data_IF_380868677163
#
_entry.id   IF_380868677163
#
_cell.length_a   1.000
_cell.length_b   1.000
_cell.length_c   1.000
_cell.angle_alpha   90.00
_cell.angle_beta   90.00
_cell.angle_gamma   90.00
#
_symmetry.space_group_name_H-M   'P 1'
#
loop_
_entity.id
_entity.type
_entity.pdbx_description
1 polymer ?
#
# COMPACT_ATOMS: atom_id res chain seq x y z
N UNK A 1 -29.00 -7.45 14.45
CA UNK A 1 -28.12 -7.58 13.94
C UNK A 1 -27.77 -5.59 14.34
N UNK A 2 -29.09 -4.67 14.67
CA UNK A 2 -28.53 -3.35 15.11
C UNK A 2 -27.67 -3.18 16.45
N UNK A 3 -28.14 -4.38 17.27
CA UNK A 3 -27.50 -3.90 18.69
C UNK A 3 -26.33 -4.07 18.28
N UNK A 4 -25.67 -5.35 17.68
CA UNK A 4 -24.12 -5.55 17.37
C UNK A 4 -23.42 -5.11 16.77
N UNK A 5 -24.04 -3.74 15.82
CA UNK A 5 -23.21 -2.98 15.21
C UNK A 5 -23.03 -1.45 16.28
N UNK A 6 -23.89 -1.49 17.29
CA UNK A 6 -24.09 -0.60 18.04
C UNK A 6 -22.82 -0.40 19.00
N UNK A 7 -23.29 -1.86 19.41
CA UNK A 7 -21.52 -2.52 20.96
C UNK A 7 -20.31 -2.20 19.81
N UNK A 8 -20.06 -2.39 18.12
CA UNK A 8 -18.95 -2.88 17.99
C UNK A 8 -18.09 -1.13 17.76
N UNK A 9 -19.25 -0.22 17.47
CA UNK A 9 -19.10 1.45 17.23
C UNK A 9 -18.62 1.97 18.31
N UNK A 10 -19.34 1.36 19.87
CA UNK A 10 -19.05 1.86 20.83
C UNK A 10 -17.41 1.52 21.64
N UNK A 11 -17.18 0.05 21.28
CA UNK A 11 -15.60 -0.28 21.16
C UNK A 11 -14.18 0.39 20.69
N UNK A 12 -14.59 0.79 19.57
CA UNK A 12 -14.02 1.25 18.38
C UNK A 12 -13.51 2.78 19.28
N UNK A 13 -14.60 3.48 19.01
CA UNK A 13 -15.00 4.69 20.06
C UNK A 13 -13.96 5.02 21.44
N UNK A 14 -14.39 4.12 22.57
CA UNK A 14 -13.69 3.77 23.61
C UNK A 14 -12.05 3.56 23.77
N UNK A 15 -11.95 2.69 22.54
CA UNK A 15 -10.56 2.43 22.13
C UNK A 15 -9.46 3.50 21.54
N UNK A 16 -10.23 4.00 20.45
CA UNK A 16 -9.94 5.24 20.21
C UNK A 16 -9.24 6.57 21.28
N UNK A 17 -10.28 6.66 22.09
CA UNK A 17 -10.26 7.61 23.17
C UNK A 17 -9.30 7.27 24.37
N UNK A 18 -9.35 5.99 24.17
CA UNK A 18 -8.47 5.29 25.37
C UNK A 18 -6.70 5.98 25.30
N UNK A 19 -5.87 5.54 23.40
CA UNK A 19 -5.00 5.56 22.94
C UNK A 19 -4.87 7.17 22.64
N UNK A 20 -5.94 7.92 22.58
CA UNK A 20 -6.03 9.27 22.43
C UNK A 20 -5.20 9.85 24.10
N UNK A 21 -5.62 9.38 25.05
CA UNK A 21 -5.34 9.59 26.48
C UNK A 21 -4.00 9.21 26.82
N UNK A 22 -3.86 8.07 26.54
CA UNK A 22 -2.29 7.64 26.82
C UNK A 22 -1.43 8.19 26.21
N UNK A 23 -1.62 8.77 24.93
CA UNK A 23 -0.42 9.59 24.23
C UNK A 23 -0.35 10.71 24.83
N UNK A 24 -1.65 11.31 24.91
CA UNK A 24 -0.92 12.73 26.21
C UNK A 24 -0.57 12.44 26.97
N UNK A 25 -0.95 11.38 28.14
CA UNK A 25 -0.30 11.36 29.37
C UNK A 25 1.27 11.20 29.20
N UNK A 26 1.15 10.18 28.36
CA UNK A 26 3.11 9.64 27.66
C UNK A 26 3.50 11.28 27.42
N UNK A 27 3.34 12.13 26.79
CA UNK A 27 3.87 13.22 26.31
C UNK A 27 4.11 14.49 27.35
N UNK A 28 3.57 14.75 28.26
CA UNK A 28 3.19 14.56 29.12
C UNK A 28 4.10 14.49 30.19
N UNK A 29 4.51 13.37 30.66
CA UNK A 29 5.46 12.48 31.44
C UNK A 29 7.08 12.83 30.21
N UNK A 30 6.82 12.32 29.52
CA UNK A 30 7.97 13.01 28.50
C UNK A 30 8.68 14.40 28.88
N UNK A 31 8.29 15.11 29.01
CA UNK A 31 8.31 16.56 29.17
C UNK A 31 9.23 16.58 30.57
N UNK A 32 8.22 16.10 31.42
CA UNK A 32 8.30 16.12 32.99
C UNK A 32 9.60 15.78 33.51
N UNK A 33 10.17 14.30 33.20
CA UNK A 33 11.10 13.69 32.86
C UNK A 33 12.46 14.67 32.15
N UNK A 34 12.39 14.74 30.93
CA UNK A 34 13.35 16.05 30.12
C UNK A 34 13.59 16.83 31.03
N UNK A 35 12.21 17.67 31.39
CA UNK A 35 12.71 18.78 32.43
C UNK A 35 13.93 18.57 33.61
N UNK A 36 13.58 17.59 33.99
CA UNK A 36 13.98 16.98 35.55
C UNK A 36 15.63 16.33 35.54
N UNK A 37 15.67 15.63 34.19
CA UNK A 37 17.35 15.35 33.70
C UNK A 37 17.92 16.33 33.07
N UNK A 38 17.47 17.40 32.29
CA UNK A 38 17.75 18.86 32.09
C UNK A 38 18.49 19.03 33.21
N UNK A 39 17.80 19.38 34.07
CA UNK A 39 18.10 20.25 35.40
C UNK A 39 19.06 19.72 36.44
N UNK A 40 19.23 18.28 36.15
CA UNK A 40 20.31 17.37 37.10
C UNK A 40 21.73 17.66 36.27
N UNK A 41 21.78 17.81 34.85
CA UNK A 41 22.82 17.59 33.86
C UNK A 41 23.46 19.08 33.92
N UNK A 42 22.60 20.14 34.06
CA UNK A 42 22.84 21.50 34.54
C UNK A 42 23.27 21.51 35.84
N UNK A 43 23.62 20.79 36.89
CA UNK A 43 23.95 20.89 38.02
C UNK A 43 25.12 20.32 37.27
N UNK A 44 25.64 19.44 36.89
CA UNK A 44 27.25 18.68 36.99
C UNK A 44 27.89 19.69 36.23
N UNK A 45 27.47 20.65 34.85
CA UNK A 45 28.45 21.64 34.64
C UNK A 45 28.61 23.13 34.92
N UNK A 46 28.26 22.98 36.30
CA UNK A 46 28.43 24.29 37.27
C UNK A 46 30.07 24.88 37.30
N UNK A 47 30.15 25.85 36.95
CA UNK A 47 31.93 26.81 37.12
C UNK A 47 32.52 26.15 38.35
N UNK A 48 31.91 25.94 39.23
CA UNK A 48 32.32 25.80 40.77
C UNK A 48 32.91 24.20 40.93
N UNK A 49 32.68 23.39 40.65
CA UNK A 49 33.03 22.20 40.27
C UNK A 49 33.78 21.58 39.95
N UNK A 50 34.80 20.23 39.77
CA UNK A 50 35.36 19.67 38.20
C UNK A 50 34.86 18.47 37.60
N UNK A 51 33.89 18.86 36.32
CA UNK A 51 33.43 18.24 35.40
C UNK A 51 33.03 16.87 35.21
N UNK A 52 32.36 16.19 36.20
CA UNK A 52 32.36 14.99 36.39
C UNK A 52 31.24 14.35 34.62
N UNK A 53 32.72 14.28 33.75
CA UNK A 53 31.99 13.86 32.13
C UNK A 53 31.64 12.71 32.47
N UNK A 54 31.93 11.61 33.07
CA UNK A 54 31.27 10.31 33.01
C UNK A 54 29.87 10.24 33.15
N UNK A 55 29.34 11.27 34.21
CA UNK A 55 28.13 10.81 34.80
C UNK A 55 27.19 12.17 33.99
N UNK A 56 27.77 13.13 33.39
CA UNK A 56 26.96 13.87 32.54
C UNK A 56 26.97 12.96 31.27
N UNK A 57 27.41 12.40 30.86
CA UNK A 57 27.33 11.49 29.19
C UNK A 57 26.54 10.61 29.67
N UNK A 58 26.49 9.80 30.93
CA UNK A 58 25.72 8.34 31.05
C UNK A 58 24.01 9.02 31.44
N UNK A 59 24.24 10.38 31.81
CA UNK A 59 23.03 10.76 32.08
C UNK A 59 22.13 11.36 30.83
N UNK A 60 22.63 11.69 29.69
CA UNK A 60 22.54 12.36 28.62
C UNK A 60 22.11 11.29 27.31
N UNK A 61 23.00 9.89 27.67
CA UNK A 61 22.60 8.64 27.18
C UNK A 61 21.29 8.10 27.33
N UNK A 62 21.40 7.73 28.93
CA UNK A 62 19.45 7.55 29.11
C UNK A 62 18.71 8.55 29.05
N UNK A 63 18.80 9.80 28.84
CA UNK A 63 17.79 10.51 28.51
C UNK A 63 17.38 10.61 27.30
N UNK A 64 18.45 10.35 26.02
CA UNK A 64 17.97 10.33 24.98
C UNK A 64 17.77 8.42 24.41
N UNK A 65 17.92 7.76 25.24
CA UNK A 65 17.02 6.30 25.44
C UNK A 65 15.66 6.53 25.79
N UNK A 66 15.30 7.01 26.61
CA UNK A 66 14.39 6.90 27.29
C UNK A 66 13.20 8.13 26.17
N UNK A 67 13.79 9.31 25.43
CA UNK A 67 12.91 10.20 24.69
C UNK A 67 12.70 9.18 23.50
N UNK A 68 13.66 7.99 22.72
CA UNK A 68 13.67 7.47 21.50
C UNK A 68 12.14 6.69 21.94
N UNK A 69 12.38 5.73 23.16
CA UNK A 69 11.63 4.53 23.50
C UNK A 69 10.17 5.22 23.74
N UNK A 70 9.94 6.63 24.45
CA UNK A 70 8.39 6.81 24.67
C UNK A 70 7.92 7.46 23.53
N UNK A 71 9.19 8.29 22.23
CA UNK A 71 8.77 8.98 21.18
C UNK A 71 7.90 7.64 20.21
N UNK A 72 8.97 6.69 20.17
CA UNK A 72 8.16 5.43 19.57
C UNK A 72 6.98 5.12 19.86
N UNK A 73 6.71 4.87 21.34
CA UNK A 73 5.59 4.84 21.71
C UNK A 73 4.31 5.35 21.71
N UNK A 74 4.58 6.76 21.59
CA UNK A 74 3.67 7.51 21.28
C UNK A 74 3.12 7.43 19.55
N UNK A 75 3.97 6.77 19.10
CA UNK A 75 3.72 7.46 17.65
C UNK A 75 3.14 6.27 16.79
N UNK A 76 3.03 5.12 17.72
CA UNK A 76 2.82 3.37 17.58
C UNK A 76 1.18 3.84 18.25
N UNK A 77 0.89 4.53 19.34
CA UNK A 77 -0.50 4.99 19.69
C UNK A 77 -0.95 5.48 18.85
N UNK A 78 -0.62 6.52 18.19
CA UNK A 78 -0.50 7.71 17.23
C UNK A 78 -1.57 7.15 15.45
N UNK A 79 -0.15 5.79 15.53
CA UNK A 79 -0.69 4.70 14.08
C UNK A 79 -1.80 4.32 14.34
N UNK A 80 -1.87 3.98 15.63
CA UNK A 80 -3.31 2.91 15.85
C UNK A 80 -4.93 3.66 15.83
N UNK A 81 -4.91 4.59 16.64
CA UNK A 81 -5.71 6.03 16.75
C UNK A 81 -6.16 6.10 14.66
N UNK A 82 -4.95 6.18 14.17
CA UNK A 82 -5.20 6.49 12.75
C UNK A 82 -6.06 5.54 11.89
N UNK A 83 -5.64 4.17 12.21
CA UNK A 83 -6.46 2.98 11.40
C UNK A 83 -7.93 2.76 12.35
N UNK A 84 -7.97 3.80 13.44
CA UNK A 84 -9.83 3.70 13.71
C UNK A 84 -10.21 4.79 13.22
N UNK A 85 -9.61 6.27 12.66
CA UNK A 85 -10.30 6.83 12.06
C UNK A 85 -11.18 6.46 10.86
N UNK A 86 -12.78 6.78 11.39
CA UNK A 86 -13.94 6.50 10.37
C UNK A 86 -13.42 7.06 9.22
N UNK A 87 -12.46 7.58 8.62
CA UNK A 87 -12.49 8.22 7.54
C UNK A 87 -11.39 7.28 7.09
N UNK A 88 -10.37 6.26 7.50
CA UNK A 88 -9.78 6.06 6.97
C UNK A 88 -10.58 4.13 6.42
N UNK A 89 -10.80 3.96 7.48
CA UNK A 89 -11.99 2.78 7.04
C UNK A 89 -12.55 2.68 6.29
N UNK A 90 -13.09 4.50 6.10
CA UNK A 90 -14.41 4.60 4.93
C UNK A 90 -13.60 4.66 4.01
N UNK A 91 -12.49 5.43 3.49
CA UNK A 91 -11.59 5.42 2.69
C UNK A 91 -10.76 4.10 1.82
N UNK A 92 -10.51 2.98 3.09
CA UNK A 92 -10.46 1.40 2.58
C UNK A 92 -10.99 1.15 1.74
N UNK A 93 -12.46 1.00 2.56
CA UNK A 93 -13.44 0.28 1.82
C UNK A 93 -14.39 1.01 0.28
N UNK A 94 -13.99 2.53 0.06
CA UNK A 94 -14.20 2.73 -0.76
C UNK A 94 -13.24 2.40 -2.15
N UNK A 95 -11.76 2.49 -1.75
CA UNK A 95 -10.97 2.26 -2.83
C UNK A 95 -10.96 0.64 -2.83
N UNK A 96 -11.67 -0.28 -2.06
CA UNK A 96 -11.38 -1.28 -2.10
C UNK A 96 -12.88 -1.65 -3.08
N UNK A 97 -13.83 -0.68 -3.27
CA UNK A 97 -15.08 -1.01 -4.04
C UNK A 97 -14.62 -0.47 -5.47
N UNK A 98 -13.51 0.44 -5.75
CA UNK A 98 -13.57 0.91 -6.88
C UNK A 98 -12.55 0.20 -7.41
N UNK A 99 -11.63 -0.58 -6.55
CA UNK A 99 -10.38 -1.92 -7.28
C UNK A 99 -11.97 -2.93 -7.73
N UNK A 100 -12.48 -3.26 -6.87
CA UNK A 100 -13.73 -4.24 -7.40
C UNK A 100 -13.91 -3.96 -8.40
N UNK A 101 -15.01 -2.70 -8.72
CA UNK A 101 -15.57 -2.32 -9.36
C UNK A 101 -14.64 -2.28 -10.91
N UNK A 102 -13.77 -1.92 -11.02
CA UNK A 102 -12.46 -1.58 -12.00
C UNK A 102 -12.66 -3.01 -12.65
N UNK A 103 -11.89 -4.09 -11.58
CA UNK A 103 -11.97 -5.13 -12.13
C UNK A 103 -12.79 -5.99 -12.86
N UNK A 104 -14.23 -5.82 -12.02
CA UNK A 104 -15.39 -6.53 -12.81
C UNK A 104 -15.62 -6.04 -14.59
N UNK A 105 -15.43 -4.94 -14.70
CA UNK A 105 -14.96 -4.10 -15.52
C UNK A 105 -14.24 -4.36 -17.10
N UNK A 106 -12.40 -4.85 -16.46
CA UNK A 106 -11.94 -5.81 -17.51
C UNK A 106 -12.25 -6.63 -17.70
N UNK A 107 -12.40 -7.45 -16.50
CA UNK A 107 -13.27 -9.24 -16.55
C UNK A 107 -14.20 -9.32 -17.48
N UNK A 108 -15.05 -8.23 -17.60
CA UNK A 108 -16.44 -8.26 -18.45
C UNK A 108 -16.01 -8.17 -19.98
N UNK A 109 -15.03 -7.37 -19.80
CA UNK A 109 -14.17 -6.56 -20.74
C UNK A 109 -13.13 -7.91 -21.83
N UNK A 110 -12.52 -8.72 -21.35
CA UNK A 110 -11.58 -9.74 -21.58
C UNK A 110 -12.50 -10.90 -21.76
N UNK A 111 -13.54 -10.98 -21.43
CA UNK A 111 -14.38 -12.58 -21.31
C UNK A 111 -16.00 -11.86 -22.34
N UNK A 112 -15.59 -11.77 -23.89
CA UNK A 112 -16.76 -10.92 -24.94
C UNK A 112 -17.84 -12.74 -24.53
N UNK A 113 -18.89 -12.77 -25.00
CA UNK A 113 -20.16 -13.80 -24.78
C UNK A 113 -19.58 -13.98 -26.39
N UNK A 114 -18.77 -14.02 -27.01
CA UNK A 114 -18.55 -14.16 -28.57
C UNK A 114 -17.34 -14.09 -28.99
N UNK A 115 -16.26 -14.30 -29.04
CA UNK A 115 -15.09 -13.79 -28.78
C UNK A 115 -14.99 -13.99 -30.75
N UNK A 116 -15.05 -14.18 -31.46
CA UNK A 116 -14.95 -14.40 -32.77
C UNK A 116 -15.43 -12.65 -33.54
N UNK A 117 -16.83 -12.39 -32.53
CA UNK A 117 -17.20 -11.14 -33.37
C UNK A 117 -16.31 -10.04 -32.20
N UNK A 118 -15.84 -10.42 -31.26
CA UNK A 118 -15.26 -9.53 -30.39
C UNK A 118 -14.17 -8.60 -31.08
N UNK A 119 -14.50 -7.13 -30.47
CA UNK A 119 -12.85 -6.59 -31.48
C UNK A 119 -11.98 -6.68 -30.25
N UNK A 120 -10.92 -6.81 -31.00
CA UNK A 120 -9.51 -7.34 -30.66
C UNK A 120 -8.62 -6.06 -30.76
N UNK A 121 -7.58 -6.60 -29.73
CA UNK A 121 -6.51 -5.73 -29.46
C UNK A 121 -5.24 -6.43 -28.97
N UNK A 122 -4.45 -6.59 -30.33
CA UNK A 122 -3.18 -8.05 -30.40
C UNK A 122 -2.07 -7.30 -29.63
N UNK A 123 -1.69 -7.98 -28.83
CA UNK A 123 -0.57 -7.43 -28.55
C UNK A 123 0.72 -8.39 -28.29
N UNK A 124 1.82 -8.04 -28.76
CA UNK A 124 2.75 -8.78 -29.07
C UNK A 124 4.31 -8.23 -28.29
N UNK A 125 4.84 -8.59 -27.57
CA UNK A 125 6.40 -7.63 -27.55
C UNK A 125 7.25 -8.83 -27.74
N UNK A 126 8.27 -7.83 -28.39
CA UNK A 126 9.95 -8.79 -28.38
C UNK A 126 10.67 -8.96 -27.21
N UNK A 127 11.51 -10.04 -27.58
CA UNK A 127 12.18 -10.66 -25.72
C UNK A 127 13.08 -9.39 -25.48
N UNK A 128 13.33 -8.31 -26.58
CA UNK A 128 14.24 -7.11 -26.54
C UNK A 128 14.79 -6.85 -24.88
N UNK A 129 13.53 -6.61 -23.77
CA UNK A 129 13.66 -6.04 -22.76
C UNK A 129 13.63 -7.06 -21.21
N UNK A 130 13.80 -6.76 -20.13
CA UNK A 130 13.54 -7.38 -18.99
C UNK A 130 11.90 -7.67 -18.64
N UNK A 131 11.41 -8.56 -17.49
CA UNK A 131 10.15 -8.47 -17.09
C UNK A 131 9.49 -7.49 -16.96
N UNK A 132 10.21 -6.42 -15.97
CA UNK A 132 9.45 -5.13 -15.86
C UNK A 132 9.18 -4.16 -16.85
N UNK A 133 9.53 -4.23 -17.78
CA UNK A 133 9.62 -3.73 -19.38
C UNK A 133 8.61 -4.37 -20.25
N UNK A 134 8.79 -5.61 -19.83
CA UNK A 134 7.28 -6.65 -21.02
C UNK A 134 6.03 -6.22 -19.92
N UNK A 135 6.46 -6.51 -18.56
CA UNK A 135 4.53 -5.81 -17.95
C UNK A 135 4.34 -4.57 -17.96
N UNK A 136 4.87 -3.29 -17.88
CA UNK A 136 4.77 -2.26 -18.46
C UNK A 136 4.05 -1.96 -19.76
N UNK A 137 4.76 -2.76 -20.81
CA UNK A 137 4.02 -2.64 -21.85
C UNK A 137 2.58 -3.30 -22.52
N UNK A 138 2.35 -4.55 -21.31
CA UNK A 138 0.97 -5.46 -21.51
C UNK A 138 -0.19 -4.39 -21.14
N UNK A 139 0.52 -3.68 -19.82
CA UNK A 139 -0.28 -2.48 -18.95
C UNK A 139 -0.53 -1.80 -20.02
N UNK A 140 0.70 -0.56 -20.57
CA UNK A 140 -0.37 0.34 -21.74
C UNK A 140 -1.43 -0.54 -22.40
N UNK A 141 -0.98 -1.65 -23.24
CA UNK A 141 -1.96 -2.46 -23.83
C UNK A 141 -3.28 -2.75 -23.74
N UNK A 142 -3.35 -2.92 -21.85
CA UNK A 142 -4.54 -3.42 -21.72
C UNK A 142 -5.04 -2.21 -21.29
N UNK A 143 -4.91 -0.96 -20.91
CA UNK A 143 -5.24 0.72 -20.81
C UNK A 143 -5.75 0.94 -21.96
N UNK A 144 -5.17 0.63 -22.97
CA UNK A 144 -5.55 1.43 -24.37
C UNK A 144 -6.82 0.37 -24.73
N UNK A 145 -6.92 -0.97 -24.70
CA UNK A 145 -8.00 -1.99 -24.77
C UNK A 145 -9.25 -1.47 -23.84
N UNK A 146 -9.04 -1.17 -22.68
CA UNK A 146 -10.14 -0.64 -21.69
C UNK A 146 -10.43 0.13 -22.29
N UNK A 147 -9.91 1.58 -22.57
CA UNK A 147 -10.32 3.38 -23.53
C UNK A 147 -10.94 2.64 -24.77
N UNK A 148 -10.62 2.05 -25.58
CA UNK A 148 -11.46 1.50 -27.01
C UNK A 148 -12.25 0.31 -26.87
N UNK A 149 -12.90 0.08 -25.71
CA UNK A 149 -13.72 -1.31 -25.31
C UNK A 149 -13.16 -2.87 -26.44
N UNK A 150 -12.01 -2.77 -26.57
CA UNK A 150 -11.53 -4.14 -26.97
C UNK A 150 -11.16 -5.18 -26.25
N UNK A 151 -11.34 -6.61 -26.53
CA UNK A 151 -10.54 -7.62 -25.94
C UNK A 151 -8.98 -7.67 -25.98
N UNK A 152 -8.22 -7.53 -25.05
CA UNK A 152 -6.76 -7.94 -25.15
C UNK A 152 -6.32 -8.97 -25.26
N UNK A 153 -5.65 -9.42 -26.23
CA UNK A 153 -4.99 -11.08 -26.59
C UNK A 153 -3.35 -10.90 -26.53
N UNK A 154 -3.29 -11.39 -25.61
CA UNK A 154 -0.87 -11.73 -25.93
C UNK A 154 -0.70 -12.51 -27.21
N UNK A 155 -0.28 -11.86 -27.96
CA UNK A 155 0.52 -13.21 -28.87
C UNK A 155 1.36 -13.53 -28.67
N UNK A 156 1.04 -15.08 -28.23
CA UNK A 156 1.98 -16.24 -27.17
C UNK A 156 2.91 -16.79 -28.56
N UNK A 157 2.72 -16.80 -29.60
CA UNK A 157 3.27 -17.43 -30.63
C UNK A 157 4.44 -16.64 -31.22
N UNK A 158 4.65 -15.18 -30.98
CA UNK A 158 5.10 -14.38 -31.95
C UNK A 158 6.94 -14.55 -30.78
N UNK A 159 7.08 -14.73 -29.60
CA UNK A 159 8.57 -14.78 -28.96
C UNK A 159 8.24 -15.53 -27.87
N UNK A 160 9.74 -16.43 -27.32
CA UNK A 160 9.82 -17.37 -26.23
C UNK A 160 9.34 -16.93 -24.57
N UNK A 161 9.31 -14.94 -24.60
CA UNK A 161 8.67 -14.56 -23.60
C UNK A 161 7.56 -14.54 -23.11
N UNK A 162 6.85 -14.22 -24.38
CA UNK A 162 5.42 -14.15 -24.19
C UNK A 162 4.86 -15.83 -24.20
N UNK A 163 5.33 -16.67 -24.45
CA UNK A 163 5.15 -18.34 -24.11
C UNK A 163 5.53 -18.50 -22.62
N UNK A 164 6.39 -17.94 -22.14
CA UNK A 164 6.51 -17.81 -20.37
C UNK A 164 5.96 -17.15 -19.57
N UNK A 165 5.34 -15.93 -20.08
CA UNK A 165 3.90 -15.41 -19.28
C UNK A 165 2.92 -16.16 -19.41
N UNK A 166 2.54 -16.60 -20.71
CA UNK A 166 0.72 -17.51 -20.63
C UNK A 166 1.59 -19.05 -19.81
N UNK A 167 2.92 -19.11 -19.34
CA UNK A 167 3.07 -20.27 -18.49
C UNK A 167 2.79 -19.70 -16.97
N UNK A 168 3.49 -18.53 -16.90
CA UNK A 168 3.52 -18.71 -15.65
C UNK A 168 2.35 -17.44 -14.77
N UNK A 169 1.50 -17.09 -15.79
CA UNK A 169 0.37 -16.04 -14.82
C UNK A 169 -1.32 -16.98 -15.30
N UNK A 170 -1.84 -16.40 -14.91
CA UNK A 170 -3.25 -16.98 -15.28
C UNK A 170 -3.86 -16.01 -17.07
N UNK A 171 -4.49 -16.31 -17.37
CA UNK A 171 -4.87 -15.88 -19.29
C UNK A 171 -5.55 -14.88 -18.59
N UNK A 172 -5.46 -14.15 -19.68
CA UNK A 172 -6.65 -12.40 -19.82
C UNK A 172 -7.39 -12.47 -19.51
N UNK A 173 -7.88 -13.83 -19.99
CA UNK A 173 -9.12 -13.99 -20.93
C UNK A 173 -9.84 -15.94 -20.19
N UNK A 174 -10.75 -15.93 -20.03
CA UNK A 174 -11.29 -17.33 -19.62
C UNK A 174 -12.09 -17.81 -20.88
N UNK A 175 -12.53 -17.01 -21.71
CA UNK A 175 -13.35 -17.41 -22.99
C UNK A 175 -12.80 -17.13 -24.74
N UNK A 176 -11.47 -16.48 -24.93
CA UNK A 176 -11.26 -15.54 -25.89
C UNK A 176 -9.64 -15.74 -26.04
N UNK A 177 -8.85 -16.14 -26.96
CA UNK A 177 -7.73 -16.65 -26.96
C UNK A 177 -7.47 -16.24 -28.27
N UNK A 178 -6.15 -16.51 -28.85
CA UNK A 178 -5.62 -16.33 -30.36
C UNK A 178 -5.81 -17.45 -30.88
N UNK A 179 -5.98 -18.62 -30.61
CA UNK A 179 -6.73 -19.65 -31.35
C UNK A 179 -7.82 -19.45 -31.83
N UNK A 180 -8.67 -18.47 -31.03
CA UNK A 180 -10.32 -18.10 -31.36
C UNK A 180 -9.78 -17.09 -32.51
N UNK A 181 -9.02 -16.10 -32.56
CA UNK A 181 -8.97 -14.93 -33.28
C UNK A 181 -8.10 -14.97 -35.08
N UNK A 182 -9.58 -14.72 -36.10
CA UNK A 182 -9.00 -15.14 -37.20
C UNK A 182 -7.93 -14.03 -37.54
N UNK A 183 -6.80 -14.19 -38.19
CA UNK A 183 -5.51 -13.60 -38.18
C UNK A 183 -5.63 -12.07 -39.25
N UNK A 184 -6.83 -11.15 -39.15
CA UNK A 184 -7.33 -10.08 -40.01
C UNK A 184 -7.87 -9.23 -38.83
N UNK A 185 -7.45 -8.47 -37.96
CA UNK A 185 -6.87 -7.52 -36.82
C UNK A 185 -5.88 -6.76 -36.08
N UNK A 186 -6.28 -5.55 -35.88
CA UNK A 186 -5.18 -4.22 -35.79
C UNK A 186 -4.21 -4.94 -34.99
N UNK A 187 -2.83 -4.84 -35.75
CA UNK A 187 -1.87 -5.44 -34.93
C UNK A 187 -1.30 -3.88 -34.12
N UNK A 188 -0.91 -3.51 -33.07
CA UNK A 188 -0.19 -2.58 -32.55
C UNK A 188 1.32 -3.22 -32.81
N UNK A 189 2.27 -3.10 -33.90
CA UNK A 189 3.10 -3.07 -34.22
C UNK A 189 3.98 -2.02 -32.84
N UNK A 190 5.04 -2.41 -32.53
CA UNK A 190 6.27 -1.98 -32.66
C UNK A 190 7.37 -1.84 -33.29
#
# INVERSE_FOLDING_TARGET
MHSQARSRFTDILLHRETLRRRSFRTVAYMQNVALANLSEIRRFTKPRGTLNQLQVNSSIDLLEKFLKDATLYVLANLYEIQKLDDANIRRKERLDYLSQFVQTRIRSLQNPSDCTRAKILLAGTSCHCGYGCQTHYYMFCLNMAYATGRTLIPDSQKTSCIRWWAKTYMPLSEKCSIDDVGRDEVIVGK
#
